data_IF_951646244744
#
_entry.id   IF_951646244744
#
_cell.length_a   1.000
_cell.length_b   1.000
_cell.length_c   1.000
_cell.angle_alpha   90.00
_cell.angle_beta   90.00
_cell.angle_gamma   90.00
#
_symmetry.space_group_name_H-M   'P 1'
#
loop_
_entity.id
_entity.type
_entity.pdbx_description
1 polymer ?
#
# COMPACT_ATOMS: atom_id res chain seq x y z
N UNK A 1 -13.73 -6.47 32.10
CA UNK A 1 -13.39 -5.79 31.22
C UNK A 1 -12.14 -5.55 30.75
N UNK A 2 -10.98 -5.32 31.41
CA UNK A 2 -9.65 -5.60 31.58
C UNK A 2 -9.36 -6.42 30.65
N UNK A 3 -9.19 -7.56 30.39
CA UNK A 3 -9.11 -8.95 29.61
C UNK A 3 -9.47 -8.98 28.27
N UNK A 4 -10.51 -8.50 27.95
CA UNK A 4 -10.83 -8.24 27.02
C UNK A 4 -9.85 -7.11 26.42
N UNK A 5 -9.55 -5.81 26.58
CA UNK A 5 -8.97 -4.65 26.34
C UNK A 5 -7.72 -5.07 26.05
N UNK A 6 -6.93 -6.09 26.96
CA UNK A 6 -5.57 -6.63 26.56
C UNK A 6 -5.48 -7.43 25.57
N UNK A 7 -6.39 -8.45 25.68
CA UNK A 7 -6.79 -9.65 24.39
C UNK A 7 -6.88 -8.70 23.14
N UNK A 8 -7.28 -7.72 23.21
CA UNK A 8 -7.55 -7.30 21.37
C UNK A 8 -6.10 -6.52 21.35
N UNK A 9 -5.73 -5.94 22.41
CA UNK A 9 -4.52 -4.77 22.18
C UNK A 9 -3.29 -6.22 21.37
N UNK A 10 -3.23 -7.55 22.02
CA UNK A 10 -2.36 -8.56 21.46
C UNK A 10 -3.04 -8.85 20.11
N UNK A 11 -4.04 -9.06 19.83
CA UNK A 11 -4.57 -9.97 18.34
C UNK A 11 -4.14 -8.40 17.45
N UNK A 12 -4.42 -7.00 17.99
CA UNK A 12 -4.40 -6.09 17.02
C UNK A 12 -2.98 -6.00 16.80
N UNK A 13 -1.79 -6.30 17.59
CA UNK A 13 -0.80 -5.68 17.32
C UNK A 13 0.06 -7.10 16.42
N UNK A 14 -0.89 -8.30 16.67
CA UNK A 14 -0.30 -9.55 16.11
C UNK A 14 -0.92 -9.37 14.10
N UNK A 15 -2.32 -8.62 14.51
CA UNK A 15 -2.54 -8.40 12.93
C UNK A 15 -1.70 -7.26 12.02
N UNK A 16 -1.40 -6.09 13.27
CA UNK A 16 -0.50 -5.45 12.24
C UNK A 16 0.83 -5.76 12.02
N UNK A 17 1.46 -7.10 12.57
CA UNK A 17 2.83 -7.32 12.13
C UNK A 17 2.86 -8.42 11.07
N UNK A 18 1.57 -8.89 10.76
CA UNK A 18 1.19 -9.58 9.38
C UNK A 18 1.08 -8.11 8.34
N UNK A 19 0.37 -7.27 8.54
CA UNK A 19 0.80 -6.06 7.55
C UNK A 19 2.04 -5.90 7.25
N UNK A 20 2.56 -5.27 8.12
CA UNK A 20 4.11 -5.05 7.88
C UNK A 20 4.73 -5.82 7.13
N UNK A 21 4.78 -7.13 7.47
CA UNK A 21 5.57 -8.39 6.74
C UNK A 21 4.93 -8.42 5.39
N UNK A 22 3.61 -8.38 4.82
CA UNK A 22 3.07 -8.00 3.74
C UNK A 22 3.70 -6.73 2.46
N UNK A 23 3.88 -5.42 3.35
CA UNK A 23 4.31 -4.12 2.91
C UNK A 23 5.72 -4.56 2.24
N UNK A 24 6.87 -5.07 3.30
CA UNK A 24 8.01 -5.41 3.05
C UNK A 24 7.96 -6.28 2.16
N UNK A 25 7.40 -7.31 1.68
CA UNK A 25 7.59 -8.46 1.06
C UNK A 25 6.93 -7.92 -0.21
N UNK A 26 6.06 -7.19 -0.62
CA UNK A 26 5.81 -6.34 -1.90
C UNK A 26 6.32 -5.43 -2.23
N UNK A 27 7.56 -4.55 -1.28
CA UNK A 27 8.26 -3.58 -1.90
C UNK A 27 9.62 -4.23 -2.26
N UNK A 28 10.00 -5.20 -1.46
CA UNK A 28 11.53 -6.10 -2.25
C UNK A 28 10.97 -6.43 -3.33
N UNK A 29 9.64 -7.54 -3.66
CA UNK A 29 9.09 -7.87 -4.79
C UNK A 29 9.25 -6.88 -6.12
N UNK A 30 8.80 -5.19 -5.67
CA UNK A 30 8.84 -4.16 -6.62
C UNK A 30 9.89 -3.39 -6.57
N UNK A 31 11.10 -3.50 -5.82
CA UNK A 31 11.44 -2.36 -5.84
C UNK A 31 13.26 -2.95 -5.44
N UNK A 32 13.17 -4.49 -5.05
CA UNK A 32 14.31 -5.20 -4.92
C UNK A 32 14.87 -5.03 -3.97
N UNK A 33 16.75 -5.13 -3.82
CA UNK A 33 17.69 -5.09 -3.07
C UNK A 33 18.94 -4.54 -3.52
N UNK A 34 19.60 -3.48 -2.51
CA UNK A 34 19.07 -3.24 -1.46
C UNK A 34 17.67 -2.70 -0.83
N UNK A 35 17.08 -2.79 0.32
CA UNK A 35 15.64 -2.53 0.35
C UNK A 35 15.84 -0.85 1.19
N UNK A 36 15.69 -0.13 -0.41
CA UNK A 36 15.59 1.31 -0.03
C UNK A 36 14.31 1.58 0.03
N UNK A 37 13.20 1.50 1.04
CA UNK A 37 11.89 2.16 0.87
C UNK A 37 11.74 2.62 2.24
N UNK A 38 10.52 3.39 1.93
CA UNK A 38 10.09 4.31 3.41
C UNK A 38 8.20 3.63 3.75
N UNK A 39 8.29 2.96 4.09
CA UNK A 39 6.61 2.38 4.60
C UNK A 39 6.11 3.30 6.04
N UNK A 40 4.74 3.90 5.02
CA UNK A 40 4.07 4.94 6.51
C UNK A 40 2.95 4.10 6.72
N UNK A 41 2.20 4.47 7.66
CA UNK A 41 1.03 3.99 7.54
C UNK A 41 -0.03 5.45 7.81
N UNK A 42 -1.08 5.78 7.22
CA UNK A 42 -1.94 6.61 6.66
C UNK A 42 -3.04 6.67 7.08
N UNK A 43 -3.83 7.65 7.82
CA UNK A 43 -5.56 7.44 8.12
C UNK A 43 -5.76 8.82 8.20
N UNK A 44 -6.11 9.44 6.66
CA UNK A 44 -6.62 10.38 5.56
C UNK A 44 -7.93 10.56 6.47
N UNK A 45 -8.53 11.60 6.40
CA UNK A 45 -10.10 11.88 6.65
C UNK A 45 -10.57 11.32 5.05
N UNK A 46 -12.32 10.69 5.32
CA UNK A 46 -13.07 10.16 4.08
C UNK A 46 -12.45 11.22 3.20
N UNK A 47 -12.88 12.30 3.71
CA UNK A 47 -13.11 13.65 2.60
C UNK A 47 -12.01 14.00 1.87
N UNK A 48 -10.46 13.82 2.12
CA UNK A 48 -9.40 14.14 2.05
C UNK A 48 -8.49 12.95 0.71
N UNK A 49 -9.33 11.54 1.16
CA UNK A 49 -8.50 10.52 1.03
C UNK A 49 -8.15 11.15 -0.42
N UNK A 50 -8.87 11.00 -1.30
CA UNK A 50 -8.52 11.42 -2.91
C UNK A 50 -7.40 12.05 -3.02
N UNK A 51 -7.55 13.18 -2.25
CA UNK A 51 -6.64 13.98 -2.45
C UNK A 51 -5.18 14.21 -2.26
N UNK A 52 -5.36 12.59 -1.26
CA UNK A 52 -4.24 11.88 -0.58
C UNK A 52 -3.48 10.94 -1.58
N UNK A 53 -4.37 10.60 -2.29
CA UNK A 53 -4.19 9.86 -3.47
C UNK A 53 -3.11 10.31 -4.61
N UNK A 54 -3.78 11.19 -4.86
CA UNK A 54 -3.55 12.35 -5.75
C UNK A 54 -2.23 12.70 -5.96
N UNK A 55 -1.84 13.18 -4.36
CA UNK A 55 -0.77 13.93 -4.17
C UNK A 55 0.56 12.47 -4.34
N UNK A 56 0.45 11.22 -3.53
CA UNK A 56 1.48 10.63 -3.49
C UNK A 56 1.49 9.54 -4.96
N UNK A 57 0.44 9.75 -5.66
CA UNK A 57 0.71 9.06 -7.65
C UNK A 57 1.54 10.53 -7.93
N UNK A 58 1.36 11.73 -7.61
CA UNK A 58 1.91 12.65 -8.17
C UNK A 58 3.78 12.36 -7.86
N UNK A 59 4.43 12.43 -6.81
CA UNK A 59 5.19 11.75 -6.02
C UNK A 59 6.10 11.06 -6.41
N UNK A 60 4.97 9.90 -6.66
CA UNK A 60 5.99 8.32 -6.65
C UNK A 60 6.00 8.33 -8.10
N UNK A 61 5.29 9.18 -9.28
CA UNK A 61 5.40 9.01 -10.71
C UNK A 61 6.74 9.60 -11.01
N UNK A 62 7.25 10.53 -10.48
CA UNK A 62 8.67 11.01 -10.77
C UNK A 62 9.72 9.68 -10.76
N UNK A 63 9.70 9.31 -9.54
CA UNK A 63 10.69 8.04 -8.60
C UNK A 63 10.83 6.81 -9.75
N UNK A 64 9.36 6.41 -9.96
CA UNK A 64 9.89 4.95 -10.54
C UNK A 64 8.74 4.88 -11.85
N UNK A 65 8.56 6.54 -12.14
CA UNK A 65 7.79 6.08 -13.76
C UNK A 65 7.83 4.62 -14.80
N UNK A 66 9.53 4.56 -15.09
CA UNK A 66 10.32 3.58 -15.97
C UNK A 66 9.74 2.53 -15.75
N UNK A 67 9.22 1.84 -14.62
CA UNK A 67 9.04 0.38 -14.38
C UNK A 67 7.37 0.09 -14.57
N UNK A 68 6.84 0.60 -14.76
CA UNK A 68 5.30 0.64 -14.64
C UNK A 68 4.44 1.56 -15.93
N UNK A 69 5.23 2.26 -16.41
CA UNK A 69 4.44 2.83 -17.97
C UNK A 69 5.02 1.53 -19.17
N UNK A 70 4.30 0.91 -18.82
CA UNK A 70 3.83 0.27 -20.54
C UNK A 70 3.11 0.65 -21.32
N UNK A 71 3.53 1.74 -22.00
CA UNK A 71 3.40 2.21 -23.39
C UNK A 71 2.55 0.34 -24.03
N UNK A 72 1.59 0.70 -24.05
CA UNK A 72 0.72 0.56 -25.39
C UNK A 72 -0.90 -0.44 -25.02
N UNK A 73 -1.97 0.34 -25.57
CA UNK A 73 -2.83 0.48 -26.79
C UNK A 73 -2.29 -1.24 -26.97
N UNK A 74 -4.27 -1.19 -26.80
CA UNK A 74 -4.14 -2.97 -27.59
C UNK A 74 -4.16 -4.29 -26.67
N UNK A 75 -5.11 -4.22 -25.73
CA UNK A 75 -5.92 -5.51 -25.65
C UNK A 75 -5.20 -6.41 -25.24
N UNK A 76 -5.40 -7.46 -23.95
CA UNK A 76 -5.62 -8.45 -23.59
C UNK A 76 -5.74 -8.66 -21.74
N UNK A 77 -6.81 -8.89 -21.70
CA UNK A 77 -7.09 -9.14 -19.93
C UNK A 77 -5.91 -9.98 -19.18
N UNK A 78 -4.95 -8.92 -18.47
CA UNK A 78 -4.63 -9.60 -16.71
C UNK A 78 -5.86 -9.29 -16.13
N UNK A 79 -5.96 -10.24 -15.58
CA UNK A 79 -7.28 -11.08 -14.20
C UNK A 79 -6.73 -10.10 -12.74
N UNK A 80 -7.35 -8.40 -12.66
CA UNK A 80 -7.11 -7.55 -11.60
C UNK A 80 -6.49 -6.35 -11.64
N UNK A 81 -6.16 -5.86 -12.95
CA UNK A 81 -6.36 -4.37 -13.15
C UNK A 81 -7.44 -3.41 -13.82
N UNK A 82 -7.72 -2.57 -12.29
CA UNK A 82 -8.04 -1.27 -12.91
C UNK A 82 -8.33 -0.49 -10.64
N UNK A 83 -8.17 -0.94 -9.63
CA UNK A 83 -8.55 -0.60 -8.89
C UNK A 83 -7.21 -0.14 -7.45
N UNK A 84 -6.19 -0.98 -7.99
CA UNK A 84 -4.65 -1.18 -6.90
C UNK A 84 -3.88 -0.75 -7.94
N UNK A 85 -3.63 -0.07 -8.80
CA UNK A 85 -2.32 -0.22 -9.48
C UNK A 85 -2.40 1.53 -9.16
N UNK A 86 -1.42 1.69 -8.39
CA UNK A 86 -0.79 2.64 -7.88
C UNK A 86 0.83 2.61 -8.21
N UNK A 87 1.52 3.61 -8.11
CA UNK A 87 2.87 3.58 -8.60
C UNK A 87 3.56 3.32 -6.80
N UNK A 88 2.68 3.10 -5.94
CA UNK A 88 3.87 2.82 -5.00
C UNK A 88 2.92 1.57 -3.80
N UNK A 89 3.73 0.47 -3.16
CA UNK A 89 2.97 -0.34 -2.25
C UNK A 89 2.10 0.65 -1.84
N UNK A 90 0.36 0.17 -2.08
CA UNK A 90 -0.35 0.45 -0.81
C UNK A 90 -1.56 -0.97 -0.55
N UNK A 91 -1.80 -0.44 0.94
CA UNK A 91 -2.81 -1.50 1.37
C UNK A 91 -3.57 -0.60 2.20
N UNK A 92 -4.52 -1.07 1.83
CA UNK A 92 -5.73 -0.01 2.90
C UNK A 92 -6.00 -1.56 4.22
N UNK A 93 -6.08 -0.63 5.11
CA UNK A 93 -6.36 -1.40 6.79
C UNK A 93 -7.78 -0.50 7.12
N UNK A 94 -8.39 -1.30 6.71
CA UNK A 94 -9.83 -1.38 7.42
C UNK A 94 -9.85 -1.15 9.19
N UNK A 95 -9.84 -0.05 9.56
CA UNK A 95 -10.35 -0.24 11.15
C UNK A 95 -11.71 -0.22 11.52
N UNK A 96 -12.25 -1.57 12.07
CA UNK A 96 -13.59 -1.38 12.83
C UNK A 96 -13.82 -0.19 13.80
#
# INVERSE_FOLDING_TARGET
>A
MLWCYTSYGEVFSSWMHFCAVRVFVESILRYGLPPSFLSVVLAPSVKSEKKVRSILEELCDSTNSTYWKSEDDGGMGGVGGDAYAHPYVSFTINLI
#
